data_IF_997626164075
#
_entry.id   IF_997626164075
#
_cell.length_a   1.000
_cell.length_b   1.000
_cell.length_c   1.000
_cell.angle_alpha   90.00
_cell.angle_beta   90.00
_cell.angle_gamma   90.00
#
_symmetry.space_group_name_H-M   'P 1'
#
loop_
_entity.id
_entity.type
_entity.pdbx_description
1 polymer ?
#
# COMPACT_ATOMS: atom_id res chain seq x y z
N UNK A 1 -28.73 -31.59 -21.61
CA UNK A 1 -27.73 -32.27 -20.73
C UNK A 1 -26.51 -31.55 -20.09
N UNK A 2 -25.89 -30.85 -21.45
CA UNK A 2 -24.74 -30.08 -20.72
C UNK A 2 -24.88 -28.82 -20.72
N UNK A 3 -25.62 -27.46 -20.97
CA UNK A 3 -26.06 -26.48 -21.22
C UNK A 3 -26.92 -26.16 -19.70
N UNK A 4 -27.47 -26.65 -19.30
CA UNK A 4 -28.32 -26.81 -17.45
C UNK A 4 -27.12 -27.16 -17.11
N UNK A 5 -26.11 -27.88 -16.83
CA UNK A 5 -24.84 -28.31 -15.74
C UNK A 5 -24.10 -26.43 -15.52
N UNK A 6 -23.85 -25.87 -16.95
CA UNK A 6 -22.97 -24.86 -17.23
C UNK A 6 -24.00 -23.71 -16.51
N UNK A 7 -25.24 -23.82 -16.50
CA UNK A 7 -26.18 -22.44 -16.23
C UNK A 7 -26.30 -22.67 -14.39
N UNK A 8 -26.35 -23.86 -13.93
CA UNK A 8 -26.05 -24.31 -12.37
C UNK A 8 -24.96 -24.25 -11.98
N UNK A 9 -23.94 -24.42 -12.46
CA UNK A 9 -22.77 -24.11 -12.03
C UNK A 9 -22.31 -22.40 -12.19
N UNK A 10 -22.64 -21.55 -13.06
CA UNK A 10 -23.07 -20.33 -13.05
C UNK A 10 -23.56 -19.59 -12.05
N UNK A 11 -24.57 -20.19 -11.25
CA UNK A 11 -25.92 -19.91 -10.86
C UNK A 11 -25.51 -19.99 -9.05
N UNK A 12 -24.88 -21.25 -8.81
CA UNK A 12 -23.86 -21.23 -7.51
C UNK A 12 -22.89 -20.21 -7.44
N UNK A 13 -22.23 -19.87 -8.68
CA UNK A 13 -20.76 -19.32 -8.20
C UNK A 13 -21.05 -17.57 -8.37
N UNK A 14 -22.53 -17.34 -8.67
CA UNK A 14 -23.26 -16.25 -8.36
C UNK A 14 -24.02 -15.75 -7.07
N UNK A 15 -23.90 -16.39 -6.14
CA UNK A 15 -23.74 -16.71 -5.02
C UNK A 15 -23.00 -16.13 -3.82
N UNK A 16 -22.80 -14.20 -4.48
CA UNK A 16 -22.47 -13.24 -2.96
C UNK A 16 -22.50 -13.76 -2.08
N UNK A 17 -21.61 -14.22 -1.01
CA UNK A 17 -21.35 -14.33 0.54
C UNK A 17 -20.41 -13.00 1.20
N UNK A 18 -20.31 -12.07 0.53
CA UNK A 18 -19.65 -10.70 0.67
C UNK A 18 -20.98 -10.11 1.43
N UNK A 19 -20.52 -9.78 2.70
CA UNK A 19 -21.77 -9.23 3.70
C UNK A 19 -21.64 -7.55 2.82
N UNK A 20 -22.63 -7.25 2.34
CA UNK A 20 -22.76 -6.04 1.63
C UNK A 20 -23.39 -4.79 3.44
N UNK A 21 -21.82 -3.54 3.55
CA UNK A 21 -21.71 -3.09 4.46
C UNK A 21 -23.60 -2.34 4.54
N UNK A 22 -24.40 -2.45 5.33
CA UNK A 22 -25.67 -1.66 5.29
C UNK A 22 -25.32 -0.41 5.70
N UNK A 23 -25.40 1.35 5.20
CA UNK A 23 -25.13 2.02 5.58
C UNK A 23 -26.31 2.51 5.84
N UNK A 24 -26.89 1.49 6.88
CA UNK A 24 -28.53 2.21 7.66
C UNK A 24 -28.17 2.67 9.28
N UNK A 25 -27.66 4.03 8.78
CA UNK A 25 -27.32 5.05 10.01
C UNK A 25 -28.92 5.37 10.82
N UNK A 26 -28.65 4.97 11.86
CA UNK A 26 -29.89 4.68 12.91
C UNK A 26 -29.84 6.53 13.34
N UNK A 27 -30.51 7.40 12.88
CA UNK A 27 -31.02 8.71 12.99
C UNK A 27 -31.93 8.64 14.11
N UNK A 28 -31.48 9.17 15.50
CA UNK A 28 -32.65 9.50 16.77
C UNK A 28 -33.80 11.10 15.65
N UNK A 29 -34.80 10.21 15.68
CA UNK A 29 -36.58 10.97 15.71
C UNK A 29 -36.41 12.24 15.72
N UNK A 30 -35.79 12.58 17.20
CA UNK A 30 -35.61 13.72 17.83
C UNK A 30 -34.68 14.62 17.53
N UNK A 31 -33.61 14.53 17.05
CA UNK A 31 -32.23 15.08 16.67
C UNK A 31 -32.65 15.00 14.61
N UNK A 32 -33.38 14.62 13.99
CA UNK A 32 -34.26 15.15 12.97
C UNK A 32 -34.93 16.83 13.22
N UNK A 33 -36.02 16.39 13.60
CA UNK A 33 -36.88 17.25 14.27
C UNK A 33 -36.24 18.48 14.46
N UNK A 34 -35.09 18.34 15.69
CA UNK A 34 -34.61 19.68 15.58
C UNK A 34 -34.10 19.90 14.96
N UNK A 35 -32.96 19.57 13.88
CA UNK A 35 -32.34 20.20 12.85
C UNK A 35 -33.58 20.82 12.03
N UNK A 36 -34.62 20.09 11.54
CA UNK A 36 -35.64 20.57 10.51
C UNK A 36 -36.11 21.90 11.33
N UNK A 37 -36.49 22.10 12.27
CA UNK A 37 -36.73 23.49 12.83
C UNK A 37 -36.33 24.56 13.07
N UNK A 38 -34.87 24.07 13.12
CA UNK A 38 -33.12 25.31 13.42
C UNK A 38 -33.16 25.59 11.69
N UNK A 39 -33.54 24.83 10.60
CA UNK A 39 -32.97 25.16 9.54
C UNK A 39 -34.60 25.68 9.01
N UNK A 40 -35.31 25.38 9.71
CA UNK A 40 -36.78 26.59 9.40
C UNK A 40 -36.49 28.50 10.10
N UNK A 41 -36.24 28.21 11.62
CA UNK A 41 -36.00 29.37 12.00
C UNK A 41 -35.30 29.88 11.37
N UNK A 42 -33.72 29.63 10.33
CA UNK A 42 -32.77 30.17 9.82
C UNK A 42 -33.31 30.73 8.60
N UNK A 43 -34.18 30.02 7.54
CA UNK A 43 -34.71 30.46 6.48
C UNK A 43 -35.81 30.87 6.46
N UNK A 44 -36.16 31.43 7.43
CA UNK A 44 -36.75 32.92 7.33
C UNK A 44 -36.55 33.34 7.11
N UNK A 45 -36.92 34.59 5.77
CA UNK A 45 -36.32 35.95 5.38
C UNK A 45 -36.21 36.80 6.31
N UNK A 46 -35.74 37.96 6.35
CA UNK A 46 -36.06 39.19 7.46
C UNK A 46 -36.81 39.86 6.25
N UNK A 47 -38.21 39.86 6.62
CA UNK A 47 -38.89 40.47 5.89
C UNK A 47 -38.95 41.84 6.35
N UNK A 48 -37.89 42.38 5.87
CA UNK A 48 -37.59 44.42 5.87
C UNK A 48 -36.90 44.20 4.67
N UNK A 49 -37.29 45.45 3.28
CA UNK A 49 -36.83 45.68 2.09
C UNK A 49 -37.14 45.45 1.10
N UNK A 50 -39.03 45.35 0.93
CA UNK A 50 -39.62 44.86 0.26
C UNK A 50 -39.78 46.01 -0.86
N UNK A 51 -39.66 47.30 -0.17
CA UNK A 51 -40.17 48.62 -0.81
C UNK A 51 -39.22 50.18 -1.08
N UNK A 52 -38.24 49.40 -1.28
CA UNK A 52 -36.98 50.59 -1.77
C UNK A 52 -37.04 50.76 -2.92
N UNK A 53 -37.13 52.50 -3.74
CA UNK A 53 -36.80 52.25 -5.09
C UNK A 53 -35.21 51.97 -6.03
N UNK A 54 -35.68 50.80 -6.54
CA UNK A 54 -34.72 50.36 -7.30
C UNK A 54 -33.52 51.39 -7.53
N UNK A 55 -32.13 51.27 -6.96
CA UNK A 55 -30.92 51.45 -7.40
C UNK A 55 -30.64 51.67 -8.57
N UNK A 56 -30.51 52.56 -9.80
CA UNK A 56 -30.01 52.00 -11.12
C UNK A 56 -28.50 51.57 -11.42
N UNK A 57 -28.05 51.34 -9.94
CA UNK A 57 -26.80 50.70 -10.30
C UNK A 57 -27.32 49.29 -9.71
N UNK A 58 -28.34 48.87 -8.87
CA UNK A 58 -28.64 47.40 -8.52
C UNK A 58 -29.25 46.69 -9.26
N UNK A 59 -30.24 47.32 -10.44
CA UNK A 59 -30.95 46.91 -11.70
C UNK A 59 -29.49 46.59 -12.66
N UNK A 60 -28.57 46.58 -13.26
CA UNK A 60 -27.51 46.45 -13.48
C UNK A 60 -26.80 44.96 -12.97
N UNK A 61 -27.42 44.33 -12.05
CA UNK A 61 -26.92 43.44 -11.25
C UNK A 61 -28.36 42.13 -11.42
N UNK A 62 -29.58 42.83 -11.84
CA UNK A 62 -30.27 41.80 -11.93
C UNK A 62 -30.21 40.96 -13.51
N UNK A 63 -30.24 39.57 -13.61
CA UNK A 63 -30.49 38.70 -14.52
C UNK A 63 -31.95 39.13 -15.15
N UNK A 64 -31.53 39.62 -16.92
CA UNK A 64 -32.70 39.00 -17.77
C UNK A 64 -33.18 37.99 -16.72
N UNK A 65 -34.72 37.90 -17.39
CA UNK A 65 -35.99 36.78 -16.99
C UNK A 65 -35.56 35.37 -18.34
N UNK A 66 -35.39 35.81 -19.18
CA UNK A 66 -34.74 35.08 -20.18
C UNK A 66 -33.63 33.98 -20.18
N UNK A 67 -32.43 34.48 -18.85
CA UNK A 67 -31.67 33.62 -18.54
C UNK A 67 -31.48 33.17 -16.89
N UNK A 68 -33.18 33.43 -16.13
CA UNK A 68 -33.57 33.03 -14.60
C UNK A 68 -33.63 31.45 -15.55
N UNK A 69 -32.80 30.49 -15.30
CA UNK A 69 -33.30 28.93 -14.88
C UNK A 69 -34.27 28.74 -14.06
N UNK A 70 -35.34 28.55 -14.27
CA UNK A 70 -35.97 28.28 -13.26
C UNK A 70 -35.20 26.99 -12.28
N UNK A 71 -35.06 27.72 -11.07
CA UNK A 71 -34.10 26.69 -9.85
C UNK A 71 -35.08 25.55 -9.26
N UNK A 72 -35.86 25.31 -10.15
CA UNK A 72 -36.44 23.76 -9.47
C UNK A 72 -35.81 22.22 -9.36
N UNK A 73 -34.20 22.89 -9.88
CA UNK A 73 -33.38 21.73 -9.53
C UNK A 73 -31.86 21.98 -9.12
N UNK A 74 -31.51 23.37 -8.31
CA UNK A 74 -30.32 23.49 -7.95
C UNK A 74 -29.98 23.05 -6.71
N UNK A 75 -31.43 22.53 -5.38
CA UNK A 75 -31.38 22.17 -4.06
C UNK A 75 -30.69 21.19 -3.77
N UNK A 76 -30.72 20.31 -4.87
CA UNK A 76 -29.90 18.85 -4.98
C UNK A 76 -28.43 18.86 -5.32
N UNK A 77 -28.21 20.20 -5.58
CA UNK A 77 -26.46 20.69 -6.12
C UNK A 77 -25.60 21.00 -4.92
N UNK A 78 -26.19 21.83 -3.93
CA UNK A 78 -25.20 22.28 -3.11
C UNK A 78 -25.31 21.39 -1.87
N UNK A 79 -26.77 20.43 -1.05
CA UNK A 79 -26.17 19.94 -0.93
C UNK A 79 -25.50 17.99 -1.16
N UNK A 80 -25.02 18.30 -2.26
CA UNK A 80 -24.29 17.33 -3.23
C UNK A 80 -22.93 17.20 -3.48
N UNK A 81 -22.12 18.52 -3.03
CA UNK A 81 -20.91 18.72 -2.76
C UNK A 81 -20.35 17.66 -1.56
N UNK A 82 -21.10 18.13 -0.24
CA UNK A 82 -20.54 17.47 0.84
C UNK A 82 -20.33 15.71 0.83
N UNK A 83 -21.67 15.61 0.63
CA UNK A 83 -22.34 14.39 0.64
C UNK A 83 -21.60 13.09 -0.68
N UNK A 84 -21.10 14.05 -1.71
CA UNK A 84 -20.47 13.30 -2.68
C UNK A 84 -19.03 13.59 -2.37
N UNK A 85 -18.54 14.51 -2.21
CA UNK A 85 -17.15 14.22 -1.57
C UNK A 85 -17.16 13.21 -0.41
N UNK A 86 -17.89 13.30 0.44
CA UNK A 86 -18.14 12.24 1.78
C UNK A 86 -17.58 10.66 0.78
N UNK A 87 -19.00 10.66 0.16
CA UNK A 87 -18.85 9.45 -0.79
C UNK A 87 -17.86 8.85 -1.22
N UNK A 88 -16.85 9.97 -1.91
CA UNK A 88 -15.60 10.10 -2.94
C UNK A 88 -14.33 9.35 -1.57
N UNK A 89 -14.52 10.14 -0.82
CA UNK A 89 -13.38 9.97 0.32
C UNK A 89 -13.55 8.49 1.19
N UNK A 90 -15.07 8.47 1.59
CA UNK A 90 -15.37 6.85 1.95
C UNK A 90 -15.51 5.73 1.82
N UNK A 91 -16.50 5.99 0.56
CA UNK A 91 -16.85 4.66 -0.33
C UNK A 91 -16.43 4.62 -1.72
N UNK A 92 -15.11 3.88 -2.09
CA UNK A 92 -14.99 3.32 -3.31
C UNK A 92 -16.46 3.33 -3.82
N UNK A 93 -16.55 3.35 -5.01
CA UNK A 93 -18.01 3.56 -5.87
C UNK A 93 -17.29 2.05 -6.40
N UNK A 94 -17.82 0.78 -5.84
CA UNK A 94 -17.25 -0.60 -6.87
C UNK A 94 -18.20 -0.79 -8.04
N UNK A 95 -17.09 -0.64 -9.09
CA UNK A 95 -17.92 -1.50 -10.15
C UNK A 95 -17.51 -2.64 -10.42
N UNK A 96 -18.36 -3.78 -10.68
CA UNK A 96 -18.94 -4.92 -11.13
C UNK A 96 -17.96 -5.54 -12.28
N UNK A 97 -17.06 -5.84 -12.11
CA UNK A 97 -15.80 -6.28 -13.06
C UNK A 97 -16.41 -7.16 -13.39
N UNK A 98 -17.82 -7.95 -13.10
CA UNK A 98 -17.74 -9.16 -13.34
C UNK A 98 -17.04 -10.50 -13.21
N UNK A 99 -17.91 -11.61 -13.26
CA UNK A 99 -17.33 -12.65 -12.93
C UNK A 99 -15.80 -13.52 -13.57
N UNK A 100 -16.22 -13.29 -14.80
CA UNK A 100 -15.16 -13.49 -15.64
C UNK A 100 -13.77 -12.67 -15.65
N UNK A 101 -13.87 -11.41 -15.01
CA UNK A 101 -12.57 -10.95 -14.70
C UNK A 101 -11.98 -11.29 -13.31
N UNK A 102 -12.83 -11.95 -12.60
CA UNK A 102 -12.46 -12.50 -11.66
C UNK A 102 -11.99 -13.85 -11.36
N UNK A 103 -12.34 -14.47 -12.62
CA UNK A 103 -11.75 -15.66 -12.75
C UNK A 103 -10.32 -15.78 -13.65
N UNK A 104 -10.32 -14.95 -14.49
CA UNK A 104 -8.58 -14.66 -14.94
C UNK A 104 -7.97 -13.93 -13.56
N UNK A 105 -8.36 -13.52 -12.82
CA UNK A 105 -7.34 -13.11 -11.56
C UNK A 105 -7.04 -14.36 -10.66
N UNK A 106 -8.02 -15.07 -10.55
CA UNK A 106 -7.95 -16.27 -9.74
C UNK A 106 -6.77 -16.80 -10.88
N UNK A 107 -7.36 -17.55 -12.32
CA UNK A 107 -6.55 -18.22 -12.89
C UNK A 107 -5.06 -18.02 -12.77
N UNK A 108 -4.29 -16.47 -13.21
CA UNK A 108 -3.32 -15.85 -13.36
C UNK A 108 -2.58 -16.39 -12.07
N UNK A 109 -3.23 -15.30 -10.61
CA UNK A 109 -2.55 -15.70 -9.36
C UNK A 109 -2.25 -17.45 -9.09
N UNK A 110 -2.92 -18.23 -9.76
CA UNK A 110 -2.69 -20.06 -9.43
C UNK A 110 -1.48 -20.04 -10.22
N UNK A 111 -1.49 -19.79 -11.33
CA UNK A 111 -0.47 -19.95 -12.39
C UNK A 111 1.09 -19.19 -11.98
N UNK A 112 0.83 -18.34 -11.23
CA UNK A 112 1.95 -17.52 -10.46
C UNK A 112 2.61 -18.44 -9.39
N UNK A 113 1.84 -18.30 -8.74
CA UNK A 113 1.74 -19.67 -7.71
C UNK A 113 2.39 -20.42 -8.28
N UNK A 114 1.80 -21.85 -8.70
CA UNK A 114 2.55 -23.00 -9.49
C UNK A 114 3.52 -22.41 -9.57
N UNK A 115 4.57 -21.74 -10.83
CA UNK A 115 5.72 -21.45 -10.97
C UNK A 115 6.31 -21.21 -9.42
N UNK A 116 5.99 -20.17 -8.53
CA UNK A 116 7.14 -19.96 -7.56
C UNK A 116 7.20 -21.27 -6.81
N UNK A 117 5.94 -22.32 -6.66
CA UNK A 117 6.08 -23.30 -5.66
C UNK A 117 6.90 -24.46 -6.35
N UNK A 118 7.18 -24.49 -7.88
CA UNK A 118 8.08 -25.48 -8.80
C UNK A 118 9.58 -25.47 -8.54
N UNK A 119 9.53 -23.57 -8.62
CA UNK A 119 10.84 -23.36 -8.67
C UNK A 119 11.49 -23.16 -7.27
N UNK A 120 10.77 -23.61 -5.89
CA UNK A 120 10.70 -23.51 -4.21
C UNK A 120 10.98 -25.44 -4.14
N UNK A 121 10.32 -25.85 -5.55
CA UNK A 121 10.36 -27.74 -5.34
C UNK A 121 11.82 -27.93 -6.14
N UNK A 122 12.03 -27.35 -7.16
CA UNK A 122 13.50 -27.53 -7.75
C UNK A 122 14.45 -26.91 -6.83
N UNK A 123 14.71 -25.77 -6.29
CA UNK A 123 16.02 -25.27 -5.33
C UNK A 123 16.00 -26.43 -4.06
N UNK A 124 15.08 -26.60 -3.35
CA UNK A 124 15.01 -27.73 -2.51
C UNK A 124 15.50 -29.14 -3.17
N UNK A 125 15.17 -29.18 -4.31
CA UNK A 125 15.83 -30.62 -4.89
C UNK A 125 16.93 -30.68 -5.33
N UNK A 126 17.53 -29.59 -6.11
CA UNK A 126 18.69 -29.07 -6.31
C UNK A 126 19.87 -29.58 -5.04
N UNK A 127 18.98 -28.97 -3.89
CA UNK A 127 20.01 -28.80 -2.48
C UNK A 127 19.60 -30.18 -1.45
N UNK A 128 18.52 -30.89 -2.27
CA UNK A 128 18.66 -32.34 -1.36
C UNK A 128 19.32 -33.74 -1.96
N UNK A 129 19.58 -33.35 -3.88
CA UNK A 129 21.07 -33.99 -4.21
C UNK A 129 22.44 -33.73 -3.66
N UNK A 130 22.75 -32.68 -2.34
CA UNK A 130 24.05 -32.21 -1.66
C UNK A 130 23.67 -33.24 -0.47
N UNK A 131 24.91 -33.79 -0.32
CA UNK A 131 25.10 -34.71 1.07
C UNK A 131 24.80 -34.40 2.31
N UNK A 132 24.62 -33.14 2.61
CA UNK A 132 23.55 -32.25 3.72
C UNK A 132 22.59 -32.80 4.33
N UNK A 133 21.65 -34.06 3.58
CA UNK A 133 21.03 -34.98 4.58
C UNK A 133 21.64 -35.65 5.44
N UNK A 134 22.78 -36.36 4.87
CA UNK A 134 23.80 -37.10 6.20
C UNK A 134 24.04 -36.78 7.58
N UNK A 135 23.57 -37.16 8.54
CA UNK A 135 24.14 -36.50 9.86
C UNK A 135 25.36 -36.14 10.16
N UNK A 136 26.30 -36.92 9.25
CA UNK A 136 27.55 -36.61 9.39
C UNK A 136 28.01 -35.00 8.88
N UNK A 137 27.06 -34.84 7.81
CA UNK A 137 27.53 -33.34 7.19
C UNK A 137 27.05 -32.18 7.94
N UNK A 138 26.08 -32.67 8.82
CA UNK A 138 25.55 -31.61 9.79
C UNK A 138 26.61 -31.30 11.03
N UNK A 139 27.02 -32.64 11.45
CA UNK A 139 27.70 -32.28 12.85
C UNK A 139 29.03 -32.99 12.57
N UNK A 140 29.50 -33.11 11.68
CA UNK A 140 31.24 -33.36 11.18
C UNK A 140 31.72 -31.83 10.21
N UNK A 141 31.09 -31.18 11.03
CA UNK A 141 32.01 -30.12 9.69
C UNK A 141 33.13 -29.35 10.78
N UNK A 142 34.39 -29.75 10.65
CA UNK A 142 35.07 -29.02 11.60
C UNK A 142 35.42 -27.98 11.20
N UNK A 143 35.61 -27.61 9.80
CA UNK A 143 36.07 -26.55 9.05
C UNK A 143 34.50 -24.95 9.34
N UNK A 144 33.78 -25.39 9.26
CA UNK A 144 32.84 -24.37 8.99
C UNK A 144 32.14 -23.99 10.10
N UNK A 145 32.70 -22.68 9.59
CA UNK A 145 32.73 -21.33 10.81
C UNK A 145 31.21 -20.59 10.32
N UNK A 146 30.31 -20.49 10.97
CA UNK A 146 29.07 -19.50 10.45
C UNK A 146 29.87 -18.30 10.77
N UNK A 147 29.75 -17.35 9.57
CA UNK A 147 30.02 -16.39 9.69
C UNK A 147 29.89 -15.53 10.99
N UNK A 148 30.12 -14.39 11.58
CA UNK A 148 29.84 -13.62 12.88
C UNK A 148 28.85 -12.47 11.64
N UNK A 149 27.73 -11.69 12.84
CA UNK A 149 27.30 -10.55 12.33
C UNK A 149 27.91 -9.56 12.27
N UNK A 150 29.10 -9.13 12.80
CA UNK A 150 29.81 -8.15 12.41
C UNK A 150 30.44 -9.17 10.95
N UNK A 151 31.40 -9.71 10.72
CA UNK A 151 31.79 -10.60 9.18
C UNK A 151 30.21 -10.07 8.33
N UNK A 152 28.87 -10.45 8.45
CA UNK A 152 27.78 -10.41 7.43
C UNK A 152 27.89 -8.71 7.29
N UNK A 153 27.92 -8.00 8.05
CA UNK A 153 27.98 -6.20 7.84
C UNK A 153 29.43 -5.85 7.38
N UNK A 154 30.40 -6.42 7.74
CA UNK A 154 31.84 -6.21 6.46
C UNK A 154 31.49 -6.42 5.55
N UNK A 155 30.90 -6.99 4.97
CA UNK A 155 31.00 -8.18 3.63
C UNK A 155 29.73 -7.65 2.66
N UNK A 156 28.93 -7.25 3.33
CA UNK A 156 27.42 -6.46 2.80
C UNK A 156 28.03 -4.97 2.60
N UNK A 157 28.74 -4.12 3.41
CA UNK A 157 29.56 -2.78 3.19
C UNK A 157 30.05 -2.86 2.28
N UNK A 158 31.30 -4.23 1.91
CA UNK A 158 31.94 -4.12 0.61
C UNK A 158 30.93 -4.29 -0.63
N UNK A 159 30.41 -5.26 -0.62
CA UNK A 159 29.53 -5.22 -1.85
C UNK A 159 28.70 -4.34 -2.29
N UNK A 160 28.08 -3.75 -1.46
CA UNK A 160 27.46 -1.96 -1.58
C UNK A 160 28.49 -0.99 -2.21
N UNK A 161 30.03 -0.95 -2.32
CA UNK A 161 30.92 -0.38 -2.38
C UNK A 161 31.58 -1.46 -4.01
N UNK A 162 31.20 -2.39 -4.54
CA UNK A 162 31.68 -2.97 -5.72
C UNK A 162 32.62 -3.39 -5.40
N UNK A 163 33.01 -3.70 -4.30
CA UNK A 163 34.16 -4.65 -3.84
C UNK A 163 34.29 -6.09 -3.67
N UNK A 164 34.73 -6.67 -4.23
CA UNK A 164 34.92 -8.52 -4.28
C UNK A 164 34.91 -8.60 -2.40
N UNK A 165 33.65 -9.53 -2.05
CA UNK A 165 34.25 -10.15 -0.75
C UNK A 165 35.42 -11.19 -0.25
N UNK A 166 35.96 -10.69 0.52
CA UNK A 166 37.36 -11.54 0.74
C UNK A 166 36.91 -12.93 1.32
N UNK A 167 37.60 -13.48 0.31
CA UNK A 167 37.48 -15.18 0.79
C UNK A 167 38.77 -15.16 1.53
N UNK A 168 38.27 -15.68 2.60
CA UNK A 168 38.58 -16.58 4.30
C UNK A 168 39.97 -16.34 3.98
N UNK A 169 40.83 -15.22 4.34
CA UNK A 169 41.86 -14.96 5.36
C UNK A 169 41.45 -15.52 6.53
N UNK A 170 42.49 -16.41 6.73
CA UNK A 170 42.10 -17.35 7.99
C UNK A 170 42.85 -15.73 8.92
N UNK A 171 41.73 -15.51 10.25
CA UNK A 171 42.55 -14.29 10.91
C UNK A 171 43.91 -14.60 11.16
N UNK A 172 45.11 -13.80 10.95
CA UNK A 172 45.83 -13.58 10.91
C UNK A 172 46.40 -13.15 12.87
N UNK A 173 45.80 -14.37 13.89
CA UNK A 173 46.25 -13.99 15.32
C UNK A 173 46.58 -13.02 15.49
N UNK A 174 47.24 -11.60 15.90
CA UNK A 174 47.75 -11.14 16.10
C UNK A 174 49.43 -11.81 16.13
N UNK A 175 49.99 -11.61 14.75
CA UNK A 175 51.55 -12.17 14.78
C UNK A 175 52.18 -10.67 15.32
N UNK A 176 52.67 -10.85 16.49
CA UNK A 176 53.81 -9.96 17.01
C UNK A 176 54.21 -9.33 16.16
N UNK A 177 54.90 -7.83 15.29
CA UNK A 177 55.34 -7.92 14.20
C UNK A 177 56.73 -8.35 14.96
N UNK A 178 57.33 -9.09 14.00
CA UNK A 178 58.47 -9.62 14.41
C UNK A 178 59.60 -8.16 14.12
N UNK A 179 60.30 -7.54 14.89
CA UNK A 179 60.96 -6.11 14.30
C UNK A 179 61.74 -6.54 13.21
N UNK A 180 60.99 -5.86 12.09
CA UNK A 180 61.39 -5.44 10.74
C UNK A 180 61.91 -4.17 10.77
N UNK A 181 63.40 -4.03 10.16
CA UNK A 181 64.10 -3.25 9.97
C UNK A 181 63.45 -1.58 9.82
N UNK A 182 62.62 -1.90 9.10
CA UNK A 182 61.47 -0.85 8.40
C UNK A 182 60.64 0.00 9.71
N UNK A 183 60.32 -1.21 10.30
CA UNK A 183 59.97 -0.20 11.51
C UNK A 183 60.73 0.47 12.85
N UNK A 184 62.22 -0.42 12.27
CA UNK A 184 62.78 0.83 13.73
C UNK A 184 63.46 1.82 12.77
N UNK A 185 63.48 1.62 11.62
CA UNK A 185 64.11 2.72 10.83
C UNK A 185 63.05 4.35 10.51
N UNK A 186 61.86 3.72 11.31
CA UNK A 186 60.60 4.82 10.99
C UNK A 186 60.87 4.85 12.07
N UNK A 187 60.66 4.11 13.61
CA UNK A 187 61.19 5.04 14.19
C UNK A 187 62.61 6.05 15.08
N UNK A 188 63.15 5.50 14.26
CA UNK A 188 64.68 6.51 14.37
C UNK A 188 64.02 7.76 13.50
N UNK A 189 63.72 7.45 12.05
CA UNK A 189 63.70 8.87 11.35
C UNK A 189 62.52 9.68 12.21
N UNK A 190 61.88 9.17 12.66
CA UNK A 190 60.46 9.94 13.48
C UNK A 190 61.45 10.90 14.92
N UNK A 191 62.65 10.41 15.41
CA UNK A 191 63.00 10.40 16.28
C UNK A 191 64.22 11.66 15.98
N UNK A 192 64.79 10.81 14.74
CA UNK A 192 65.37 12.47 14.11
C UNK A 192 64.97 13.66 13.55
N UNK A 193 63.91 13.65 13.01
CA UNK A 193 62.69 14.84 13.08
C UNK A 193 62.22 15.11 14.29
N UNK A 194 63.12 16.09 14.98
CA UNK A 194 62.52 17.27 15.66
C UNK A 194 63.82 17.73 15.38
#
# INVERSE_FOLDING_TARGET
>A
MKEDKDAKARRTVRTNNFTQQTNALDVDKHMMAYIEENLKIRSRPRDEEKNKPVDPQEALYQVPDRWKIEHKKAATADEGSVTNSLTMLTAIPEVDLGMDARLKNIEETEKAKRVVAEERSERKKANSNNEEHLVASRFYRPNLKMKSDADIIRDAKLEAMGLPPSEDQPRRQDKPQMATDEVVMERFKKRMRK
#
